data_IF_901029147214
#
_entry.id   IF_901029147214
#
_cell.length_a   1.000
_cell.length_b   1.000
_cell.length_c   1.000
_cell.angle_alpha   90.00
_cell.angle_beta   90.00
_cell.angle_gamma   90.00
#
_symmetry.space_group_name_H-M   'P 1'
#
loop_
_entity.id
_entity.type
_entity.pdbx_description
1 polymer ?
#
# COMPACT_ATOMS: atom_id res chain seq x y z
N UNK A 1 -35.17 -49.20 -31.29
CA UNK A 1 -34.82 -50.50 -31.09
C UNK A 1 -33.74 -50.69 -32.39
N UNK A 2 -32.69 -51.37 -31.89
CA UNK A 2 -31.95 -52.58 -32.49
C UNK A 2 -31.82 -52.24 -34.59
N UNK A 3 -30.50 -52.57 -34.29
CA UNK A 3 -28.92 -53.28 -33.88
C UNK A 3 -28.03 -52.44 -35.13
N UNK A 4 -26.88 -52.68 -35.00
CA UNK A 4 -26.32 -53.36 -34.89
C UNK A 4 -25.69 -54.45 -35.97
N UNK A 5 -24.19 -55.01 -36.44
CA UNK A 5 -22.88 -54.46 -36.02
C UNK A 5 -22.28 -54.37 -37.71
N UNK A 6 -20.68 -54.13 -37.43
CA UNK A 6 -19.59 -54.91 -37.69
C UNK A 6 -18.57 -54.25 -37.68
N UNK A 7 -17.12 -54.68 -37.46
CA UNK A 7 -16.05 -54.35 -37.09
C UNK A 7 -15.45 -55.89 -38.32
N UNK A 8 -14.20 -55.61 -38.69
CA UNK A 8 -13.18 -55.96 -38.35
C UNK A 8 -11.92 -55.13 -38.28
N UNK A 9 -10.79 -55.12 -37.03
CA UNK A 9 -9.53 -56.03 -37.02
C UNK A 9 -8.80 -55.99 -38.76
N UNK A 10 -6.93 -55.12 -38.81
CA UNK A 10 -6.44 -55.52 -37.75
C UNK A 10 -5.48 -54.31 -37.48
N UNK A 11 -4.01 -54.37 -36.96
CA UNK A 11 -3.02 -54.99 -36.79
C UNK A 11 -2.68 -54.58 -35.14
N UNK A 12 -0.93 -54.87 -34.56
CA UNK A 12 -0.38 -54.15 -34.21
C UNK A 12 1.30 -54.14 -34.25
N UNK A 13 2.29 -53.60 -33.97
CA UNK A 13 3.95 -53.16 -34.13
C UNK A 13 3.78 -52.37 -35.63
N UNK A 14 4.76 -51.29 -34.90
CA UNK A 14 5.90 -51.45 -33.58
C UNK A 14 7.43 -51.67 -34.71
N UNK A 15 7.66 -50.67 -34.78
CA UNK A 15 9.54 -50.60 -34.31
C UNK A 15 10.19 -49.26 -34.11
N UNK A 16 11.23 -49.54 -33.65
CA UNK A 16 12.10 -48.40 -33.02
C UNK A 16 12.86 -47.81 -34.25
N UNK A 17 13.27 -46.91 -34.66
CA UNK A 17 14.35 -46.00 -35.17
C UNK A 17 15.13 -45.06 -34.89
N UNK A 18 15.55 -44.98 -33.17
CA UNK A 18 16.75 -43.90 -33.01
C UNK A 18 18.14 -44.09 -33.43
N UNK A 19 18.37 -43.36 -34.09
CA UNK A 19 19.72 -42.94 -34.64
C UNK A 19 20.03 -40.97 -34.27
N UNK A 20 21.15 -40.99 -33.66
CA UNK A 20 22.16 -40.74 -33.77
C UNK A 20 22.66 -39.80 -34.77
N UNK A 21 23.21 -38.74 -34.57
CA UNK A 21 23.94 -37.87 -33.60
C UNK A 21 24.41 -37.28 -33.26
N UNK A 22 24.19 -36.23 -32.22
CA UNK A 22 25.63 -35.58 -31.56
C UNK A 22 25.61 -35.67 -30.01
N UNK A 23 26.46 -36.23 -29.22
CA UNK A 23 27.55 -35.85 -28.70
C UNK A 23 27.62 -34.47 -28.16
N UNK A 24 27.87 -34.57 -26.69
CA UNK A 24 28.78 -34.56 -25.97
C UNK A 24 29.02 -35.07 -24.86
N UNK A 25 29.83 -35.43 -24.06
CA UNK A 25 30.25 -36.44 -23.41
C UNK A 25 29.70 -35.99 -21.70
N UNK A 26 28.79 -36.88 -21.01
CA UNK A 26 28.48 -36.84 -19.28
C UNK A 26 29.59 -37.74 -18.81
N UNK A 27 30.97 -37.42 -18.05
CA UNK A 27 31.55 -38.59 -17.45
C UNK A 27 31.00 -38.31 -16.30
N UNK A 28 31.13 -39.78 -15.52
CA UNK A 28 30.50 -40.06 -14.32
C UNK A 28 31.39 -39.66 -12.95
N UNK A 29 31.08 -38.86 -11.77
CA UNK A 29 31.83 -39.37 -10.87
C UNK A 29 33.27 -39.42 -10.29
N UNK A 30 33.06 -38.05 -9.31
CA UNK A 30 33.49 -38.10 -7.72
C UNK A 30 35.12 -38.56 -7.27
N UNK A 31 35.02 -38.02 -6.23
CA UNK A 31 36.01 -37.69 -5.09
C UNK A 31 37.30 -36.69 -5.54
N UNK A 32 38.11 -36.28 -4.83
CA UNK A 32 37.93 -36.05 -3.31
C UNK A 32 38.60 -34.61 -2.39
N UNK A 33 38.45 -34.14 -1.10
CA UNK A 33 39.17 -34.22 0.00
C UNK A 33 39.42 -32.42 -0.63
N UNK A 34 39.00 -31.62 0.40
CA UNK A 34 39.94 -30.50 1.17
C UNK A 34 40.92 -29.80 0.34
N UNK A 35 40.01 -28.01 -0.08
CA UNK A 35 40.65 -26.72 -0.89
C UNK A 35 39.51 -25.53 -0.66
N UNK A 36 39.06 -25.55 0.81
CA UNK A 36 38.40 -24.22 1.21
C UNK A 36 39.57 -22.74 0.85
N UNK A 37 40.71 -22.48 0.49
CA UNK A 37 41.32 -21.36 0.25
C UNK A 37 40.95 -20.62 1.24
N UNK A 38 41.77 -20.34 2.58
CA UNK A 38 41.38 -19.34 3.38
C UNK A 38 41.83 -18.38 2.81
N UNK A 39 40.22 -17.68 2.83
CA UNK A 39 40.34 -15.97 2.43
C UNK A 39 40.66 -15.27 3.27
N UNK A 40 41.81 -14.42 2.83
CA UNK A 40 42.69 -14.23 3.29
C UNK A 40 42.06 -12.56 4.45
N UNK A 41 42.65 -12.37 5.75
CA UNK A 41 41.81 -12.38 7.13
C UNK A 41 42.02 -10.41 6.37
N UNK A 42 42.48 -9.98 5.32
CA UNK A 42 42.13 -8.69 5.01
C UNK A 42 41.01 -8.79 3.85
N UNK A 43 40.35 -9.57 2.68
CA UNK A 43 39.23 -9.85 2.29
C UNK A 43 38.33 -10.47 3.70
N UNK A 44 38.44 -10.59 4.46
CA UNK A 44 37.56 -11.00 5.32
C UNK A 44 36.52 -9.65 5.84
N UNK A 45 35.44 -9.73 4.81
CA UNK A 45 34.63 -8.26 5.31
C UNK A 45 34.16 -8.19 6.57
N UNK A 46 34.91 -7.31 7.75
CA UNK A 46 34.26 -7.56 9.03
C UNK A 46 32.82 -8.05 9.04
N UNK A 47 32.15 -9.12 9.47
CA UNK A 47 30.78 -9.24 9.76
C UNK A 47 30.48 -8.73 11.24
N UNK A 48 30.20 -6.91 10.99
CA UNK A 48 30.05 -6.12 10.91
C UNK A 48 28.55 -6.50 10.84
N UNK A 49 27.11 -6.69 11.52
CA UNK A 49 25.93 -6.88 11.06
C UNK A 49 25.99 -5.25 10.25
N UNK A 50 25.35 -5.74 8.71
CA UNK A 50 24.93 -4.46 7.98
C UNK A 50 23.66 -3.35 8.67
N UNK A 51 24.18 -2.16 8.87
CA UNK A 51 23.14 -1.28 9.82
C UNK A 51 21.55 -2.48 9.04
N UNK A 52 20.87 -2.42 10.12
CA UNK A 52 19.59 -2.58 10.32
C UNK A 52 18.99 -1.68 9.27
N UNK A 53 18.32 -2.25 8.03
CA UNK A 53 17.63 -1.42 6.99
C UNK A 53 17.00 -0.90 7.88
N UNK A 54 16.78 0.62 7.67
CA UNK A 54 16.35 2.02 8.49
C UNK A 54 15.04 2.05 7.59
N UNK A 55 14.08 1.15 7.45
CA UNK A 55 13.12 0.64 6.37
C UNK A 55 12.47 2.14 5.23
N UNK A 56 13.23 2.75 4.64
CA UNK A 56 12.98 3.88 3.59
C UNK A 56 13.06 4.92 4.52
N UNK A 57 14.02 5.94 4.85
CA UNK A 57 14.82 7.00 5.54
C UNK A 57 15.01 7.61 4.50
N UNK A 58 14.96 7.45 3.17
CA UNK A 58 15.10 8.29 1.72
C UNK A 58 13.79 8.47 1.23
N UNK A 59 13.25 9.90 1.50
CA UNK A 59 12.30 10.55 0.50
C UNK A 59 11.35 9.61 -0.27
N UNK A 60 10.66 9.10 0.07
CA UNK A 60 9.39 8.25 -0.45
C UNK A 60 8.58 9.76 -0.88
N UNK A 61 8.59 9.88 -1.97
CA UNK A 61 7.89 11.13 -2.15
C UNK A 61 6.19 11.35 -1.85
N UNK A 62 6.37 11.53 -0.65
CA UNK A 62 4.58 11.72 -0.18
C UNK A 62 3.37 12.01 -0.87
N UNK A 63 3.15 11.16 -1.69
CA UNK A 63 1.87 10.75 -2.87
C UNK A 63 1.04 12.13 -2.20
N UNK A 64 0.37 12.13 -1.24
CA UNK A 64 -0.12 13.04 -0.53
C UNK A 64 -0.05 14.44 -0.77
N UNK A 65 1.36 14.87 -0.57
CA UNK A 65 1.57 16.48 -0.92
C UNK A 65 1.63 16.17 -2.25
N UNK A 66 1.76 15.36 -3.56
CA UNK A 66 2.28 15.73 -4.40
C UNK A 66 0.67 16.28 -5.02
N UNK A 67 0.12 15.39 -4.85
CA UNK A 67 -1.76 15.08 -5.24
C UNK A 67 -2.20 16.45 -4.42
N UNK A 68 -2.49 16.97 -3.22
CA UNK A 68 -2.75 18.19 -2.43
C UNK A 68 -2.00 18.92 -3.60
N UNK A 69 -1.01 19.51 -3.94
CA UNK A 69 -0.29 20.29 -4.90
C UNK A 69 -1.16 20.51 -6.23
N UNK A 70 -1.11 19.72 -6.33
CA UNK A 70 -1.65 19.33 -8.19
C UNK A 70 -2.69 20.06 -7.92
N UNK A 71 -3.35 19.64 -6.80
CA UNK A 71 -5.20 20.08 -6.31
C UNK A 71 -5.11 21.54 -6.54
N UNK A 72 -4.45 22.02 -5.47
CA UNK A 72 -4.14 23.64 -5.27
C UNK A 72 -3.76 24.91 -6.73
N UNK A 73 -3.14 24.40 -7.46
CA UNK A 73 -2.71 25.01 -8.87
C UNK A 73 -3.97 24.48 -9.66
N UNK A 74 -4.67 23.46 -9.44
CA UNK A 74 -6.25 23.51 -10.52
C UNK A 74 -5.18 22.83 -11.23
N UNK A 75 -4.33 21.66 -11.34
CA UNK A 75 -3.36 20.99 -12.56
C UNK A 75 -4.08 19.90 -13.16
N UNK A 76 -4.78 19.64 -11.51
CA UNK A 76 -5.69 18.04 -11.66
C UNK A 76 -7.35 18.31 -11.77
N UNK A 77 -8.16 17.82 -12.20
CA UNK A 77 -9.45 18.25 -12.05
C UNK A 77 -9.90 17.30 -11.01
N UNK A 78 -10.91 17.69 -9.94
CA UNK A 78 -11.78 17.25 -9.54
C UNK A 78 -12.19 15.96 -8.95
N UNK A 79 -12.51 14.83 -10.41
CA UNK A 79 -13.48 13.99 -10.74
C UNK A 79 -11.65 12.98 -10.42
N UNK A 80 -10.54 13.34 -10.48
CA UNK A 80 -9.51 12.67 -10.91
C UNK A 80 -8.73 12.49 -9.47
N UNK A 81 -9.12 13.42 -8.64
CA UNK A 81 -8.96 12.84 -6.71
C UNK A 81 -10.30 12.26 -6.46
N UNK A 82 -11.24 12.36 -6.70
CA UNK A 82 -12.54 11.39 -6.46
C UNK A 82 -12.30 10.03 -6.81
N UNK A 83 -11.68 9.76 -8.06
CA UNK A 83 -11.06 8.75 -8.51
C UNK A 83 -9.51 8.11 -8.02
N UNK A 84 -8.88 8.52 -7.48
CA UNK A 84 -8.04 8.62 -6.39
C UNK A 84 -8.55 8.28 -5.20
N UNK A 85 -9.29 8.66 -4.42
CA UNK A 85 -9.42 8.43 -3.40
C UNK A 85 -10.60 6.87 -2.91
N UNK A 86 -11.14 6.50 -4.36
CA UNK A 86 -11.93 5.37 -4.47
C UNK A 86 -10.25 4.39 -4.40
N UNK A 87 -9.74 4.28 -5.16
CA UNK A 87 -8.41 3.32 -5.43
C UNK A 87 -7.83 3.42 -4.15
N UNK A 88 -7.98 4.41 -3.01
CA UNK A 88 -7.14 4.20 -1.49
C UNK A 88 -8.27 3.06 -0.84
N UNK A 89 -9.48 3.20 -1.13
CA UNK A 89 -10.72 2.67 -0.51
C UNK A 89 -11.03 1.05 -1.17
N UNK A 90 -10.67 0.77 -2.51
CA UNK A 90 -11.35 -0.04 -3.34
C UNK A 90 -11.07 -1.66 -1.95
N UNK A 91 -10.86 -2.11 -1.20
CA UNK A 91 -10.46 -2.86 -1.17
C UNK A 91 -10.73 -3.31 0.69
N UNK A 92 -12.06 -3.35 1.23
CA UNK A 92 -12.29 -3.75 2.80
C UNK A 92 -11.93 -5.52 3.04
N UNK A 93 -11.53 -6.18 2.45
CA UNK A 93 -11.09 -7.55 2.91
C UNK A 93 -10.12 -7.44 3.17
N UNK A 94 -9.10 -7.54 3.44
CA UNK A 94 -7.46 -6.85 3.12
C UNK A 94 -7.14 -5.37 2.96
N UNK A 95 -7.45 -4.28 3.69
CA UNK A 95 -7.01 -2.89 3.29
C UNK A 95 -6.08 -2.86 3.54
N UNK A 96 -4.76 -2.08 2.94
CA UNK A 96 -3.18 -1.99 3.09
C UNK A 96 -3.72 -0.65 3.63
N UNK A 97 -2.88 -0.66 5.05
CA UNK A 97 -2.53 0.33 6.11
C UNK A 97 -2.11 1.36 5.56
N UNK A 98 -0.82 1.47 4.43
CA UNK A 98 -0.18 2.68 3.97
C UNK A 98 -1.57 3.32 3.24
N UNK A 99 -2.34 2.45 2.52
CA UNK A 99 -3.41 3.03 1.45
C UNK A 99 -4.49 3.91 2.73
N UNK A 100 -4.77 3.35 3.34
CA UNK A 100 -5.98 4.39 4.49
C UNK A 100 -4.82 5.64 5.19
N UNK A 101 -3.58 4.95 5.69
CA UNK A 101 -3.48 6.44 6.25
C UNK A 101 -3.15 7.18 4.79
N UNK A 102 -2.63 6.78 3.78
CA UNK A 102 -2.70 8.33 2.71
C UNK A 102 -4.10 8.46 2.24
N UNK A 103 -4.81 7.74 2.61
CA UNK A 103 -6.40 8.51 2.24
C UNK A 103 -6.92 9.30 3.49
N UNK A 104 -6.82 9.44 4.89
CA UNK A 104 -6.28 10.04 6.26
C UNK A 104 -5.82 11.53 6.03
N UNK A 105 -4.54 11.19 5.38
CA UNK A 105 -3.76 12.75 5.29
C UNK A 105 -4.07 13.19 4.35
N UNK A 106 -4.76 12.66 3.17
CA UNK A 106 -5.23 13.69 1.88
C UNK A 106 -6.16 14.49 2.51
N UNK A 107 -7.12 13.24 3.06
CA UNK A 107 -8.82 14.39 3.55
C UNK A 107 -8.22 15.17 4.84
N UNK A 108 -7.41 15.24 5.37
CA UNK A 108 -6.72 16.33 6.57
C UNK A 108 -6.16 17.73 6.01
N UNK A 109 -5.64 17.17 4.37
CA UNK A 109 -5.06 18.16 4.25
C UNK A 109 -6.09 19.93 3.14
N UNK A 110 -6.92 18.83 1.92
CA UNK A 110 -7.53 19.20 1.30
C UNK A 110 -9.04 19.05 1.57
N UNK A 111 -9.09 18.17 2.27
CA UNK A 111 -10.85 17.74 2.53
C UNK A 111 -11.80 18.94 2.74
N UNK A 112 -11.21 20.02 3.23
CA UNK A 112 -11.70 21.31 3.38
C UNK A 112 -12.38 22.30 1.83
N UNK A 113 -11.70 21.61 0.96
CA UNK A 113 -11.82 22.28 -0.57
C UNK A 113 -12.94 21.67 -1.00
N UNK A 114 -12.87 20.20 -0.89
CA UNK A 114 -13.32 19.46 -2.24
C UNK A 114 -14.45 18.77 -1.48
N UNK A 115 -15.15 19.09 0.03
CA UNK A 115 -16.13 18.60 0.34
C UNK A 115 -16.97 19.86 0.27
N UNK A 116 -17.73 19.93 -0.96
CA UNK A 116 -18.38 21.14 -1.38
C UNK A 116 -19.85 20.34 -1.48
N UNK A 117 -21.15 20.41 -1.52
CA UNK A 117 -22.70 21.10 -1.85
C UNK A 117 -22.85 19.84 -3.13
N UNK A 118 -21.75 19.97 -3.94
CA UNK A 118 -21.77 18.95 -4.83
C UNK A 118 -20.94 17.93 -4.80
N UNK A 119 -19.89 17.47 -4.17
CA UNK A 119 -19.00 16.41 -3.89
C UNK A 119 -19.92 15.80 -2.24
N UNK A 120 -20.82 15.95 -1.60
CA UNK A 120 -21.83 15.42 -0.05
C UNK A 120 -21.72 13.92 -0.83
N UNK A 121 -22.55 13.20 -1.70
CA UNK A 121 -22.61 12.36 -2.01
C UNK A 121 -20.99 11.32 -1.97
N UNK A 122 -20.33 11.60 -2.36
CA UNK A 122 -19.01 10.94 -2.47
C UNK A 122 -17.87 11.01 -1.25
N UNK A 123 -18.51 11.91 -0.22
CA UNK A 123 -18.42 12.31 0.83
C UNK A 123 -18.80 11.35 1.92
N UNK A 124 -19.78 11.46 1.67
CA UNK A 124 -20.98 11.14 2.73
C UNK A 124 -20.41 9.39 2.50
N UNK A 125 -19.76 8.66 1.18
CA UNK A 125 -19.44 7.24 0.45
C UNK A 125 -18.38 7.33 1.02
N UNK A 126 -17.21 7.89 1.14
CA UNK A 126 -15.86 7.83 2.08
C UNK A 126 -15.86 7.88 3.71
N UNK A 127 -16.66 8.61 4.23
CA UNK A 127 -16.94 8.45 5.60
C UNK A 127 -17.45 7.04 6.34
N UNK A 128 -18.81 7.03 5.49
CA UNK A 128 -19.17 5.52 5.46
C UNK A 128 -18.03 4.23 5.38
N UNK A 129 -17.44 4.44 4.62
CA UNK A 129 -16.01 3.57 4.28
C UNK A 129 -15.16 3.88 5.17
N UNK A 130 -14.52 4.43 5.69
CA UNK A 130 -13.67 4.88 6.81
C UNK A 130 -14.22 4.36 7.88
N UNK A 131 -15.38 4.20 8.09
CA UNK A 131 -16.65 3.58 9.40
C UNK A 131 -16.11 2.06 8.99
N UNK A 132 -16.16 1.49 7.86
CA UNK A 132 -16.24 -0.01 7.50
C UNK A 132 -14.81 -0.31 8.04
N UNK A 133 -13.84 0.35 7.45
CA UNK A 133 -12.31 0.41 7.68
C UNK A 133 -11.94 0.02 9.23
N UNK A 134 -12.76 1.12 9.88
CA UNK A 134 -12.32 1.12 11.72
C UNK A 134 -13.07 -0.27 12.30
N UNK A 135 -13.65 -0.78 11.52
CA UNK A 135 -13.95 -2.29 12.32
C UNK A 135 -13.12 -3.44 11.97
N UNK A 136 -12.56 -2.94 10.91
CA UNK A 136 -11.33 -4.36 10.87
C UNK A 136 -10.42 -4.72 11.85
N UNK A 137 -10.33 -5.85 12.15
CA UNK A 137 -9.56 -6.06 13.35
C UNK A 137 -8.22 -5.97 13.34
N UNK A 138 -7.69 -6.14 11.83
CA UNK A 138 -5.92 -6.48 11.38
C UNK A 138 -5.46 -4.80 11.28
N UNK A 139 -6.41 -3.40 11.40
CA UNK A 139 -5.20 -2.79 11.51
C UNK A 139 -4.94 -2.13 12.70
N UNK A 140 -3.65 -1.42 12.49
CA UNK A 140 -2.96 -0.83 13.61
C UNK A 140 -3.92 0.17 14.46
N UNK A 141 -3.61 0.48 15.81
CA UNK A 141 -4.09 1.19 16.25
C UNK A 141 -3.86 2.52 15.88
N UNK A 142 -2.47 3.07 15.15
CA UNK A 142 -2.20 4.31 14.17
C UNK A 142 -3.27 4.49 13.03
N UNK A 143 -3.64 3.24 12.38
CA UNK A 143 -4.82 3.23 11.14
C UNK A 143 -5.82 3.92 12.09
N UNK A 144 -6.73 3.75 12.97
CA UNK A 144 -7.32 3.62 13.39
C UNK A 144 -7.52 5.30 14.35
N UNK A 145 -6.62 5.56 14.37
CA UNK A 145 -6.63 6.61 15.22
C UNK A 145 -6.35 7.57 13.66
N UNK A 146 -6.30 7.36 13.16
CA UNK A 146 -6.02 8.88 11.84
C UNK A 146 -7.45 8.28 10.44
N UNK A 147 -8.53 7.43 10.75
CA UNK A 147 -9.75 7.37 10.72
C UNK A 147 -10.77 8.26 11.51
N UNK A 148 -10.47 7.84 12.72
CA UNK A 148 -11.14 8.99 13.56
C UNK A 148 -11.15 10.04 13.80
N UNK A 149 -9.77 10.44 13.86
CA UNK A 149 -9.61 11.75 13.36
C UNK A 149 -10.18 12.42 12.29
N UNK A 150 -10.35 11.96 10.98
CA UNK A 150 -10.64 12.17 10.03
C UNK A 150 -12.13 11.97 9.41
N UNK A 151 -13.03 10.94 10.69
CA UNK A 151 -14.35 11.55 10.52
C UNK A 151 -14.92 12.29 11.78
N UNK A 152 -14.02 13.02 12.67
CA UNK A 152 -14.37 13.88 13.69
C UNK A 152 -14.06 15.09 12.81
N UNK A 153 -12.83 15.13 12.50
CA UNK A 153 -12.12 16.33 11.21
C UNK A 153 -13.82 16.76 10.65
N UNK A 154 -14.18 15.75 9.88
CA UNK A 154 -15.17 16.02 8.90
C UNK A 154 -16.67 16.74 9.63
N UNK A 155 -17.23 16.17 11.09
CA UNK A 155 -18.16 15.92 11.71
C UNK A 155 -18.28 17.33 12.39
N UNK A 156 -17.02 17.95 12.30
CA UNK A 156 -16.88 19.33 12.81
C UNK A 156 -16.55 20.61 11.64
N UNK A 157 -17.26 20.16 10.68
CA UNK A 157 -16.87 21.35 9.03
C UNK A 157 -15.57 21.64 8.73
N UNK A 158 -14.60 20.45 8.96
CA UNK A 158 -13.05 20.85 8.90
C UNK A 158 -12.54 21.99 9.41
N UNK A 159 -12.72 21.77 10.92
CA UNK A 159 -11.99 22.46 11.86
C UNK A 159 -11.11 21.68 12.54
N UNK A 160 -10.26 22.01 13.18
CA UNK A 160 -9.56 21.25 13.84
C UNK A 160 -9.49 21.78 15.28
N UNK A 161 -9.74 20.97 16.10
CA UNK A 161 -10.63 21.38 17.80
C UNK A 161 -9.09 21.80 18.71
N UNK A 162 -8.25 21.69 18.06
CA UNK A 162 -6.79 22.51 18.87
C UNK A 162 -6.63 24.15 18.13
N UNK A 163 -7.79 24.20 17.64
CA UNK A 163 -7.97 26.01 17.68
C UNK A 163 -8.42 27.06 18.54
N UNK A 164 -9.39 26.11 19.37
CA UNK A 164 -10.20 27.04 20.12
C UNK A 164 -9.98 27.56 21.19
N UNK A 165 -8.91 27.46 21.78
CA UNK A 165 -8.20 27.70 23.30
C UNK A 165 -6.81 28.85 23.07
N UNK A 166 -6.81 29.55 22.13
CA UNK A 166 -5.65 31.25 22.11
C UNK A 166 -6.76 31.95 21.54
N UNK A 167 -7.75 32.42 22.55
CA UNK A 167 -8.23 33.60 22.49
C UNK A 167 -8.64 34.08 23.95
N UNK A 168 -7.58 34.17 24.35
CA UNK A 168 -6.93 34.24 25.56
C UNK A 168 -7.25 35.74 25.52
N UNK A 169 -8.46 36.84 26.18
CA UNK A 169 -8.53 38.07 26.02
C UNK A 169 -7.42 38.71 27.33
N UNK A 170 -6.39 38.99 26.69
CA UNK A 170 -5.90 39.94 27.50
C UNK A 170 -6.23 41.13 27.46
N UNK A 171 -7.65 41.45 28.33
CA UNK A 171 -8.29 42.84 28.29
C UNK A 171 -6.92 43.32 29.79
N UNK A 172 -5.89 44.35 29.28
CA UNK A 172 -5.33 45.09 29.92
C UNK A 172 -6.40 45.79 30.84
N UNK A 173 -6.14 45.97 31.81
CA UNK A 173 -6.86 47.09 32.79
C UNK A 173 -6.06 47.03 34.14
N UNK A 174 -4.97 47.69 34.28
CA UNK A 174 -3.96 47.94 35.33
C UNK A 174 -4.91 48.93 36.32
N UNK A 175 -5.13 48.75 37.01
CA UNK A 175 -5.94 49.15 38.26
C UNK A 175 -5.71 48.57 39.71
N UNK A 176 -4.42 48.57 40.10
CA UNK A 176 -4.72 48.53 41.86
C UNK A 176 -5.40 50.03 42.36
N UNK A 177 -6.23 49.96 43.73
CA UNK A 177 -6.51 50.65 44.16
C UNK A 177 -6.88 50.21 45.69
N UNK A 178 -6.09 50.84 46.89
CA UNK A 178 -5.38 50.42 47.93
C UNK A 178 -5.36 49.83 48.53
#
# INVERSE_FOLDING_TARGET
>A
MRSGDISPVIAAQGHLAVNSKDSRQATRLGRSGQGYQQRPSFLRVPSQSLPKDDENDYDRPNTVKFVDELFRQNIIPEPAIHEYIQRLLDNISNPLEQNTESFCVLLSATGKEFDHKKAKGSMDGYSNRAGELFKYSKLSRKTKSLLLDVIDLRSNGWESLTNANDNGQVSDNGQCQR
#
